data_IF_734706352344
#
_entry.id   IF_734706352344
#
_cell.length_a   1.000
_cell.length_b   1.000
_cell.length_c   1.000
_cell.angle_alpha   90.00
_cell.angle_beta   90.00
_cell.angle_gamma   90.00
#
_symmetry.space_group_name_H-M   'P 1'
#
loop_
_entity.id
_entity.type
_entity.pdbx_description
1 polymer ?
#
# COMPACT_ATOMS: atom_id res chain seq x y z
N UNK A 1 -6.10 16.05 -20.51
CA UNK A 1 -5.33 15.57 -20.78
C UNK A 1 -5.51 14.36 -20.32
N UNK A 2 -5.25 13.19 -21.15
CA UNK A 2 -5.57 11.66 -20.55
C UNK A 2 -4.05 10.77 -20.71
N UNK A 3 -3.33 10.83 -19.76
CA UNK A 3 -2.27 10.31 -19.78
C UNK A 3 -2.24 9.03 -20.24
N UNK A 4 -2.61 8.04 -21.28
CA UNK A 4 -2.68 6.68 -21.22
C UNK A 4 -1.44 6.02 -21.10
N UNK A 5 -0.53 6.41 -20.82
CA UNK A 5 0.83 5.90 -21.05
C UNK A 5 1.57 5.60 -19.86
N UNK A 6 0.94 6.18 -18.10
CA UNK A 6 0.97 5.77 -17.23
C UNK A 6 0.65 4.36 -16.30
N UNK A 7 1.34 3.51 -16.39
CA UNK A 7 0.54 2.38 -15.64
C UNK A 7 0.17 2.28 -14.47
N UNK A 8 -1.15 2.14 -14.60
CA UNK A 8 -2.08 3.01 -13.37
C UNK A 8 -1.68 2.44 -12.28
N UNK A 9 -1.09 1.03 -11.61
CA UNK A 9 0.02 0.76 -10.46
C UNK A 9 0.87 1.98 -10.15
N UNK A 10 1.39 2.75 -11.50
CA UNK A 10 2.69 3.63 -11.10
C UNK A 10 1.73 4.49 -10.29
N UNK A 11 0.55 5.28 -10.84
CA UNK A 11 -0.56 6.19 -10.26
C UNK A 11 -0.68 5.87 -8.72
N UNK A 12 -1.14 4.95 -8.72
CA UNK A 12 -1.23 3.79 -7.28
C UNK A 12 -0.98 3.73 -6.35
N UNK A 13 0.34 3.09 -6.43
CA UNK A 13 2.24 3.10 -5.99
C UNK A 13 2.23 4.93 -5.39
N UNK A 14 2.06 6.05 -6.25
CA UNK A 14 2.38 7.71 -5.70
C UNK A 14 1.47 8.10 -5.36
N UNK A 15 0.44 7.70 -5.01
CA UNK A 15 -1.15 8.40 -4.61
C UNK A 15 -1.15 7.98 -3.27
N UNK A 16 -0.92 6.38 -2.66
CA UNK A 16 -1.58 5.70 -1.91
C UNK A 16 -0.89 6.15 -0.37
N UNK A 17 1.04 6.66 -0.16
CA UNK A 17 1.35 7.57 1.32
C UNK A 17 0.39 8.70 1.18
N UNK A 18 -0.11 9.28 0.42
CA UNK A 18 -1.47 10.42 1.09
C UNK A 18 -2.83 9.95 1.17
N UNK A 19 -2.72 8.39 1.29
CA UNK A 19 -3.91 8.14 2.02
C UNK A 19 -3.44 7.90 3.09
N UNK A 20 -2.48 7.70 3.82
CA UNK A 20 -2.11 7.13 5.02
C UNK A 20 -1.65 8.03 5.66
N UNK A 21 -2.21 7.76 7.10
CA UNK A 21 -2.01 8.58 8.42
C UNK A 21 -1.11 8.17 9.78
N UNK A 22 -0.49 8.78 10.18
CA UNK A 22 0.92 8.60 11.76
C UNK A 22 1.23 7.16 11.03
N UNK A 23 0.93 6.38 11.90
CA UNK A 23 1.81 4.90 11.37
C UNK A 23 1.47 3.98 10.74
N UNK A 24 1.04 4.09 10.11
CA UNK A 24 0.30 3.72 8.69
C UNK A 24 1.47 4.21 7.82
N UNK A 25 1.49 5.49 7.88
CA UNK A 25 2.58 6.09 6.34
C UNK A 25 3.90 5.80 6.99
N UNK A 26 3.93 5.81 8.23
CA UNK A 26 5.59 5.95 8.88
C UNK A 26 6.34 4.31 8.45
N UNK A 27 5.40 3.34 8.85
CA UNK A 27 5.40 2.23 8.25
C UNK A 27 6.02 1.92 6.99
N UNK A 28 5.31 2.77 6.15
CA UNK A 28 5.30 2.51 4.32
C UNK A 28 6.43 3.14 3.86
N UNK A 29 7.24 4.41 4.93
CA UNK A 29 8.79 4.86 4.42
C UNK A 29 9.56 4.41 5.26
N UNK A 30 9.71 3.41 6.16
CA UNK A 30 10.46 2.51 6.76
C UNK A 30 10.78 0.87 5.83
N UNK A 31 9.58 0.72 5.01
CA UNK A 31 10.18 -0.59 4.10
C UNK A 31 11.20 -0.15 3.47
N UNK A 32 12.17 -1.13 2.90
CA UNK A 32 13.13 -1.41 1.78
C UNK A 32 12.42 -0.50 0.79
N UNK A 33 13.46 0.20 -0.18
CA UNK A 33 13.26 0.30 -1.29
C UNK A 33 12.99 -0.71 -2.30
N UNK A 34 12.51 -0.66 -3.31
CA UNK A 34 11.77 -1.62 -3.86
C UNK A 34 11.51 -3.18 -3.63
N UNK A 35 11.37 -2.64 -2.18
CA UNK A 35 10.72 -4.45 -1.61
C UNK A 35 9.04 -4.24 -2.01
N UNK A 36 8.59 -3.01 -2.33
CA UNK A 36 7.41 -2.90 -3.33
C UNK A 36 7.32 -2.95 -4.44
N UNK A 37 6.84 -3.47 -5.90
CA UNK A 37 7.27 -3.12 -7.22
C UNK A 37 6.02 -3.02 -7.93
N UNK A 38 4.73 -3.81 -7.41
CA UNK A 38 3.75 -3.45 -7.94
C UNK A 38 2.10 -2.94 -6.90
N UNK A 39 0.83 -2.92 -7.59
CA UNK A 39 0.30 -1.84 -6.64
C UNK A 39 -0.57 -3.46 -6.14
N UNK A 40 -0.45 -4.91 -6.62
CA UNK A 40 -1.11 -5.87 -5.96
C UNK A 40 0.02 -6.01 -4.56
N UNK A 41 1.46 -6.34 -4.62
CA UNK A 41 2.15 -6.82 -3.80
C UNK A 41 2.31 -5.63 -2.18
N UNK A 42 1.76 -4.08 -3.02
CA UNK A 42 2.12 -3.66 -1.92
C UNK A 42 0.09 -3.56 -1.04
N UNK A 43 -0.90 -3.90 -1.85
CA UNK A 43 -2.09 -4.34 -0.65
C UNK A 43 -2.32 -5.51 -0.35
N UNK A 44 -1.24 -6.54 -0.43
CA UNK A 44 -0.68 -7.38 0.24
C UNK A 44 -0.13 -7.14 1.59
N UNK A 45 0.99 -7.04 1.31
CA UNK A 45 1.91 -6.69 2.22
C UNK A 45 1.32 -5.50 3.52
N UNK A 46 0.44 -4.33 3.37
CA UNK A 46 -0.56 -3.59 4.32
C UNK A 46 -1.45 -4.01 4.58
N UNK A 47 -2.14 -5.30 3.78
CA UNK A 47 -3.89 -5.69 4.66
C UNK A 47 -2.98 -6.92 5.44
N UNK A 48 -1.86 -7.48 5.16
CA UNK A 48 -1.23 -8.39 6.08
C UNK A 48 -0.43 -7.93 7.16
N UNK A 49 -0.38 -6.42 7.18
CA UNK A 49 0.30 -5.29 8.45
C UNK A 49 -0.67 -4.76 9.61
N UNK A 50 -1.38 -4.31 8.77
CA UNK A 50 -2.91 -3.53 9.16
C UNK A 50 -4.18 -4.61 9.58
N UNK A 51 -4.28 -5.27 9.11
CA UNK A 51 -5.91 -6.54 8.80
C UNK A 51 -5.17 -7.84 8.64
N UNK A 52 -4.29 -7.93 9.77
CA UNK A 52 -4.24 -9.57 9.84
C UNK A 52 -5.50 -10.47 9.85
N UNK A 53 -5.81 -11.45 9.68
CA UNK A 53 -6.72 -12.85 9.54
C UNK A 53 -7.10 -13.18 11.14
N UNK A 54 -6.26 -12.59 11.92
CA UNK A 54 -6.27 -13.01 13.52
C UNK A 54 -6.69 -12.55 14.21
N UNK A 55 -7.97 -11.09 13.54
CA UNK A 55 -8.61 -9.97 14.47
C UNK A 55 -10.07 -10.45 13.91
N UNK A 56 -10.20 -11.87 13.68
CA UNK A 56 -11.65 -12.28 13.34
C UNK A 56 -12.02 -12.55 14.89
N UNK A 57 -12.82 -12.16 15.78
CA UNK A 57 -13.47 -12.44 16.78
C UNK A 57 -14.72 -11.67 16.09
N UNK A 58 -15.28 -13.57 15.61
CA UNK A 58 -17.00 -13.69 15.81
C UNK A 58 -17.35 -13.93 17.20
N UNK A 59 -17.92 -12.57 17.95
CA UNK A 59 -18.83 -12.90 18.60
C UNK A 59 -20.02 -13.09 17.90
#
# INVERSE_FOLDING_TARGET
MRTHNVPEDHIHLKAFPFSLEDLSKDWLYYLAPGSITSWDDLKRVFLKKFFPASRTTAI
#
